data_IF_631127769538
#
_entry.id   IF_631127769538
#
_cell.length_a   1.000
_cell.length_b   1.000
_cell.length_c   1.000
_cell.angle_alpha   90.00
_cell.angle_beta   90.00
_cell.angle_gamma   90.00
#
_symmetry.space_group_name_H-M   'P 1'
#
loop_
_entity.id
_entity.type
_entity.pdbx_description
1 polymer ?
#
# COMPACT_ATOMS: atom_id res chain seq x y z
N UNK A 1 15.42 -16.23 -18.49
CA UNK A 1 14.61 -15.34 -18.06
C UNK A 1 15.71 -14.58 -17.02
N UNK A 2 15.66 -13.86 -16.58
CA UNK A 2 16.39 -12.94 -15.90
C UNK A 2 15.66 -13.01 -14.35
N UNK A 3 16.59 -13.19 -13.43
CA UNK A 3 16.14 -12.27 -11.96
C UNK A 3 15.12 -11.60 -11.91
N UNK A 4 15.05 -10.07 -12.50
CA UNK A 4 13.92 -8.99 -12.73
C UNK A 4 13.01 -9.77 -13.23
N UNK A 5 13.34 -10.55 -14.08
CA UNK A 5 11.47 -10.94 -15.05
C UNK A 5 10.66 -12.14 -14.32
N UNK A 6 11.66 -12.99 -13.40
CA UNK A 6 11.10 -13.93 -12.68
C UNK A 6 10.34 -13.06 -11.46
N UNK A 7 11.14 -12.20 -10.92
CA UNK A 7 10.47 -10.93 -9.74
C UNK A 7 9.68 -10.61 -9.97
N UNK A 8 9.14 -9.98 -11.39
CA UNK A 8 7.82 -9.38 -11.99
C UNK A 8 6.80 -10.39 -12.05
N UNK A 9 7.03 -11.98 -12.50
CA UNK A 9 5.96 -13.03 -12.05
C UNK A 9 4.67 -12.60 -10.99
N UNK A 10 5.77 -12.30 -9.62
CA UNK A 10 5.21 -12.55 -8.44
C UNK A 10 4.42 -11.63 -8.54
N UNK A 11 4.18 -10.17 -9.17
CA UNK A 11 3.37 -9.18 -9.10
C UNK A 11 1.97 -9.52 -9.37
N UNK A 12 0.71 -8.58 -9.25
CA UNK A 12 -0.78 -8.33 -10.23
C UNK A 12 -0.43 -8.48 -11.56
N UNK A 13 -1.46 -8.45 -12.48
CA UNK A 13 -0.78 -8.41 -14.04
C UNK A 13 -0.64 -6.72 -14.29
N UNK A 14 -1.36 -5.65 -14.05
CA UNK A 14 -1.16 -4.24 -13.96
C UNK A 14 0.17 -4.14 -13.72
N UNK A 15 0.70 -4.53 -12.51
CA UNK A 15 1.93 -4.05 -12.28
C UNK A 15 2.56 -4.60 -12.86
N UNK A 16 3.00 -6.09 -13.06
CA UNK A 16 3.61 -6.57 -14.13
C UNK A 16 3.75 -6.19 -15.32
N UNK A 17 2.83 -5.54 -15.66
CA UNK A 17 3.11 -5.38 -17.24
C UNK A 17 3.34 -4.28 -17.46
N UNK A 18 2.99 -3.21 -16.51
CA UNK A 18 3.81 -1.31 -16.53
C UNK A 18 5.74 -1.76 -16.52
N UNK A 19 5.88 -2.50 -15.21
CA UNK A 19 7.45 -3.17 -15.16
C UNK A 19 8.05 -3.52 -16.18
N UNK A 20 7.57 -4.67 -16.89
CA UNK A 20 8.01 -5.17 -18.52
C UNK A 20 8.01 -4.13 -18.91
N UNK A 21 7.74 -3.59 -19.53
CA UNK A 21 7.45 -2.57 -20.31
C UNK A 21 8.04 -1.32 -20.02
N UNK A 22 8.60 -1.25 -19.20
CA UNK A 22 9.16 0.08 -18.80
C UNK A 22 8.40 1.25 -18.43
N UNK A 23 7.15 1.22 -18.43
CA UNK A 23 6.53 2.25 -17.99
C UNK A 23 6.39 2.96 -16.46
N UNK A 24 6.56 2.10 -15.72
CA UNK A 24 7.42 2.73 -14.34
C UNK A 24 8.72 1.56 -14.15
N UNK A 25 9.36 2.33 -13.08
CA UNK A 25 10.51 1.46 -12.50
C UNK A 25 10.47 1.80 -10.72
N UNK A 26 10.69 0.72 -10.26
CA UNK A 26 10.71 1.44 -8.85
C UNK A 26 12.06 2.10 -8.62
N UNK A 27 11.69 3.02 -7.43
CA UNK A 27 12.64 3.51 -6.72
C UNK A 27 13.59 3.53 -6.07
N UNK A 28 14.93 4.05 -6.67
CA UNK A 28 16.17 3.74 -6.13
C UNK A 28 16.90 3.41 -4.57
N UNK A 29 15.60 3.69 -4.12
CA UNK A 29 16.04 2.76 -2.70
C UNK A 29 14.80 2.25 -1.99
N UNK A 30 14.09 1.50 -2.84
CA UNK A 30 13.38 0.03 -2.74
C UNK A 30 14.14 -0.67 -2.57
N UNK A 31 13.46 -1.33 -1.49
CA UNK A 31 13.71 -2.66 -0.72
C UNK A 31 13.17 -3.92 -1.28
N UNK A 32 14.29 -5.05 -1.45
CA UNK A 32 13.57 -6.30 -1.60
C UNK A 32 13.70 -7.17 -0.39
N UNK A 33 14.96 -7.03 0.21
CA UNK A 33 15.14 -7.94 1.45
C UNK A 33 14.78 -6.74 2.67
N UNK A 34 14.20 -7.40 3.60
CA UNK A 34 13.79 -6.44 4.73
C UNK A 34 13.20 -6.97 6.00
N UNK A 35 13.48 -6.44 7.12
CA UNK A 35 12.96 -7.14 9.08
C UNK A 35 11.31 -6.59 8.35
N UNK A 36 10.36 -7.30 8.77
CA UNK A 36 9.37 -7.11 9.03
C UNK A 36 8.99 -5.42 9.63
N UNK A 37 8.17 -4.65 9.35
CA UNK A 37 7.84 -3.09 9.47
C UNK A 37 5.92 -3.32 10.30
N UNK A 38 6.08 -2.64 11.42
CA UNK A 38 4.94 -2.76 12.07
C UNK A 38 4.22 -1.02 11.40
N UNK A 39 2.92 -1.51 11.10
CA UNK A 39 2.84 -0.35 10.19
C UNK A 39 0.60 -0.03 10.41
N UNK A 40 0.86 0.56 10.13
CA UNK A 40 -0.44 1.33 10.42
C UNK A 40 -1.23 1.79 8.74
N UNK A 41 -2.81 1.72 8.86
CA UNK A 41 -3.39 1.57 7.12
C UNK A 41 -4.56 2.31 7.79
N UNK A 42 -5.33 3.41 6.97
CA UNK A 42 -6.34 3.47 6.97
C UNK A 42 -7.62 3.30 5.48
N UNK A 43 -8.24 2.07 6.29
CA UNK A 43 -9.14 0.80 5.31
C UNK A 43 -10.61 2.02 4.84
N UNK A 44 -11.11 1.78 4.13
CA UNK A 44 -12.14 2.79 3.41
C UNK A 44 -13.21 1.09 3.79
N UNK A 45 -13.54 1.80 5.22
CA UNK A 45 -14.77 1.01 5.58
C UNK A 45 -15.87 1.30 6.44
N UNK A 46 -17.46 1.14 6.26
CA UNK A 46 -18.26 1.71 7.12
C UNK A 46 -18.01 1.28 8.41
N UNK A 47 -18.34 2.62 9.64
CA UNK A 47 -18.39 2.26 11.20
C UNK A 47 -18.47 0.82 11.68
N UNK A 48 -19.67 0.22 11.25
CA UNK A 48 -20.43 -1.16 11.24
C UNK A 48 -19.83 -2.54 10.83
N UNK A 49 -18.93 -2.26 9.83
CA UNK A 49 -18.17 -3.22 9.37
C UNK A 49 -17.40 -3.53 10.40
N UNK A 50 -17.28 -5.19 10.92
CA UNK A 50 -16.47 -5.53 11.65
C UNK A 50 -15.74 -7.05 10.91
N UNK A 51 -15.73 -7.06 9.88
CA UNK A 51 -14.93 -8.23 9.07
C UNK A 51 -13.42 -8.44 9.31
N UNK A 52 -12.69 -9.39 8.71
CA UNK A 52 -11.39 -8.99 8.55
C UNK A 52 -10.84 -8.65 7.91
N UNK A 53 -9.77 -8.49 7.92
CA UNK A 53 -9.07 -7.96 6.37
C UNK A 53 -9.15 -8.59 5.54
N UNK A 54 -9.21 -8.45 4.47
CA UNK A 54 -8.45 -8.53 3.06
C UNK A 54 -7.88 -8.27 2.16
N UNK A 55 -7.91 -8.71 0.74
CA UNK A 55 -7.34 -7.91 -0.21
C UNK A 55 -7.92 -6.39 -0.61
N UNK A 56 -8.75 -5.88 -0.52
CA UNK A 56 -9.82 -5.22 -0.92
C UNK A 56 -9.43 -3.69 -0.37
N UNK A 57 -9.10 -4.25 0.78
CA UNK A 57 -8.62 -2.87 2.14
C UNK A 57 -7.07 -2.68 2.01
N UNK A 58 -6.28 -3.39 0.83
CA UNK A 58 -5.21 -3.24 0.41
C UNK A 58 -4.91 -2.71 -1.24
N UNK A 59 -6.22 -2.49 -1.50
CA UNK A 59 -5.75 -1.97 -2.90
C UNK A 59 -4.85 -0.93 -3.05
N UNK A 60 -4.33 -0.54 -4.28
CA UNK A 60 -3.27 0.57 -4.22
C UNK A 60 -4.28 1.80 -4.63
N UNK A 61 -3.81 3.01 -4.72
CA UNK A 61 -5.21 4.26 -5.14
C UNK A 61 -5.15 3.82 -7.23
N UNK A 62 -4.14 3.62 -7.78
CA UNK A 62 -4.80 2.95 -9.34
C UNK A 62 -5.59 2.31 -8.61
N UNK A 63 -5.88 0.85 -7.99
CA UNK A 63 -7.02 -0.02 -8.18
C UNK A 63 -8.29 0.83 -7.52
N UNK A 64 -8.01 1.45 -6.38
CA UNK A 64 -9.09 2.69 -6.17
C UNK A 64 -9.61 3.40 -6.58
N UNK A 65 -9.07 4.00 -8.34
CA UNK A 65 -9.54 4.20 -9.36
C UNK A 65 -9.38 5.99 -8.56
N UNK A 66 -8.52 6.00 -7.76
CA UNK A 66 -8.46 7.81 -6.82
C UNK A 66 -7.86 8.57 -8.36
N UNK A 67 -8.09 9.73 -8.05
CA UNK A 67 -7.30 11.07 -8.71
C UNK A 67 -6.59 11.76 -8.02
N UNK A 68 -5.53 12.35 -8.14
CA UNK A 68 -4.64 13.09 -7.37
C UNK A 68 -5.53 14.53 -7.41
N UNK A 69 -5.23 15.28 -6.26
CA UNK A 69 -6.73 16.37 -6.51
C UNK A 69 -5.52 17.82 -7.43
N UNK A 70 -4.50 17.60 -7.04
CA UNK A 70 -3.72 18.58 -8.05
C UNK A 70 -2.75 17.69 -9.05
N UNK A 71 -3.28 17.53 -10.47
CA UNK A 71 -2.22 17.47 -11.50
C UNK A 71 -0.95 18.23 -11.49
N UNK A 72 0.38 17.34 -11.22
CA UNK A 72 1.49 18.05 -11.41
C UNK A 72 1.76 18.42 -12.94
N UNK A 73 1.42 18.93 -13.75
CA UNK A 73 2.10 19.74 -15.37
C UNK A 73 3.16 19.02 -15.82
N UNK A 74 2.88 17.89 -16.11
CA UNK A 74 4.20 17.28 -17.11
C UNK A 74 4.45 16.04 -16.28
N UNK A 75 3.68 15.65 -15.29
CA UNK A 75 4.20 14.16 -14.33
C UNK A 75 2.75 13.48 -14.67
N UNK A 76 3.06 12.00 -15.66
CA UNK A 76 2.08 11.04 -15.86
C UNK A 76 1.99 10.47 -14.42
N UNK A 77 0.92 10.27 -13.93
CA UNK A 77 1.11 9.49 -12.33
C UNK A 77 0.93 8.30 -12.86
N UNK A 78 0.61 7.49 -13.98
CA UNK A 78 0.73 6.02 -14.63
C UNK A 78 1.81 5.75 -14.31
N UNK A 79 2.67 6.73 -14.46
CA UNK A 79 4.24 6.35 -14.49
C UNK A 79 4.75 6.49 -13.10
N UNK A 80 3.92 6.55 -12.40
CA UNK A 80 4.57 6.71 -10.87
C UNK A 80 4.70 5.43 -10.11
N UNK A 81 5.48 4.72 -9.93
CA UNK A 81 5.72 3.28 -9.09
C UNK A 81 4.84 3.31 -8.03
N UNK A 82 4.82 4.49 -6.94
CA UNK A 82 3.99 5.13 -5.81
C UNK A 82 2.32 4.80 -6.04
N UNK A 83 1.73 5.19 -7.05
CA UNK A 83 0.65 4.73 -7.44
C UNK A 83 0.15 3.79 -7.76
N UNK A 84 0.95 2.14 -7.59
CA UNK A 84 0.82 1.23 -7.63
C UNK A 84 1.01 0.58 -6.34
N UNK A 85 1.22 1.39 -5.31
CA UNK A 85 1.88 0.42 -4.01
C UNK A 85 1.26 0.89 -2.93
N UNK A 86 0.64 0.10 -2.04
CA UNK A 86 0.03 0.53 -0.71
C UNK A 86 0.77 0.90 -0.25
N UNK A 87 -0.21 2.14 -0.01
CA UNK A 87 0.21 3.34 1.38
C UNK A 87 -0.05 2.99 2.81
N UNK A 88 1.09 2.95 3.61
CA UNK A 88 1.26 2.49 5.06
C UNK A 88 1.65 3.47 5.97
N UNK A 89 1.61 4.23 7.13
CA UNK A 89 2.23 4.41 7.94
C UNK A 89 3.11 3.64 8.96
N UNK A 90 4.13 4.11 9.53
CA UNK A 90 5.06 4.00 10.89
C UNK A 90 4.41 4.80 12.22
N UNK A 91 3.79 5.76 12.37
CA UNK A 91 3.17 6.50 13.19
C UNK A 91 1.81 6.49 13.05
N UNK A 92 0.79 6.52 14.00
CA UNK A 92 -0.10 6.39 14.21
C UNK A 92 -0.77 7.62 14.13
N UNK A 93 -0.49 8.62 14.59
CA UNK A 93 -1.10 10.01 14.74
C UNK A 93 -1.17 10.84 13.68
N UNK A 94 0.27 10.31 12.68
CA UNK A 94 0.30 10.90 11.11
C UNK A 94 -0.73 10.32 10.44
N UNK A 95 -1.72 8.95 10.40
CA UNK A 95 -2.26 8.65 10.17
C UNK A 95 -4.04 9.51 10.49
N UNK A 96 -3.97 9.18 11.75
CA UNK A 96 -5.38 9.75 12.27
C UNK A 96 -5.51 11.34 11.94
N UNK A 97 -4.46 11.92 12.04
CA UNK A 97 -4.58 13.37 11.95
C UNK A 97 -4.96 13.47 10.16
N UNK A 98 -3.85 12.66 8.95
CA UNK A 98 -4.54 12.70 7.56
C UNK A 98 -5.25 12.04 6.94
N UNK A 99 -6.00 11.41 7.91
CA UNK A 99 -7.32 10.75 7.37
C UNK A 99 -8.96 11.01 8.60
N UNK A 100 -8.31 12.06 9.81
CA UNK A 100 -9.57 13.08 10.15
C UNK A 100 -10.34 11.94 10.82
N UNK A 101 -9.74 11.06 11.57
CA UNK A 101 -9.84 10.24 12.47
C UNK A 101 -10.71 10.45 14.23
N UNK A 102 -11.70 10.12 14.33
CA UNK A 102 -12.20 9.45 13.92
C UNK A 102 -13.42 9.58 13.07
N UNK A 103 -13.62 8.61 11.93
CA UNK A 103 -13.73 8.75 11.02
C UNK A 103 -14.97 7.73 10.30
N UNK A 104 -16.20 8.30 10.18
CA UNK A 104 -17.74 6.96 9.81
C UNK A 104 -17.16 6.11 8.41
N UNK A 105 -16.29 6.77 7.90
CA UNK A 105 -16.17 5.63 6.31
C UNK A 105 -14.36 5.20 6.31
N UNK A 106 -13.83 5.39 7.34
CA UNK A 106 -12.83 4.44 7.31
C UNK A 106 -12.47 3.89 8.86
N UNK A 107 -11.69 2.80 8.73
CA UNK A 107 -11.16 2.20 10.20
C UNK A 107 -9.54 2.30 10.17
N UNK A 108 -9.26 2.18 11.00
CA UNK A 108 -7.66 1.32 11.31
C UNK A 108 -7.64 0.70 11.59
N UNK A 109 -6.43 0.10 10.15
CA UNK A 109 -5.95 -1.40 10.43
C UNK A 109 -4.83 -1.71 10.93
N UNK A 110 -3.92 -2.22 11.22
CA UNK A 110 -2.20 -2.16 11.79
C UNK A 110 -1.97 -3.70 11.23
N UNK A 111 -0.79 -4.01 11.55
CA UNK A 111 -0.23 -5.10 11.01
C UNK A 111 1.34 -5.27 10.36
N UNK A 112 1.86 -6.20 9.89
CA UNK A 112 3.23 -5.88 9.61
C UNK A 112 3.22 -5.83 7.90
N UNK A 113 4.34 -5.08 7.14
CA UNK A 113 4.54 -5.22 5.98
C UNK A 113 6.12 -5.84 5.79
N UNK A 114 6.04 -6.87 5.15
CA UNK A 114 6.98 -7.88 5.02
C UNK A 114 7.77 -8.73 3.66
N UNK A 115 8.84 -8.87 3.44
CA UNK A 115 9.55 -8.91 2.30
C UNK A 115 8.58 -10.26 1.04
N UNK A 116 8.11 -11.22 2.12
CA UNK A 116 7.17 -12.24 1.74
C UNK A 116 6.50 -11.68 0.70
N UNK A 117 5.77 -10.51 1.07
CA UNK A 117 4.43 -10.17 0.63
C UNK A 117 4.79 -9.10 -0.97
N UNK A 118 6.11 -8.23 -0.52
CA UNK A 118 6.50 -7.64 -1.96
C UNK A 118 7.55 -6.32 -1.42
N UNK A 119 8.19 -6.11 -2.27
CA UNK A 119 9.34 -5.05 -2.40
C UNK A 119 8.42 -3.52 -1.47
N UNK A 120 9.24 -2.69 -0.27
CA UNK A 120 8.30 -1.44 0.23
C UNK A 120 9.74 -0.44 -0.09
N UNK A 121 9.37 0.71 -0.30
CA UNK A 121 10.28 1.69 -0.03
C UNK A 121 9.60 2.56 1.52
N UNK A 122 10.51 3.07 2.33
CA UNK A 122 10.62 4.00 3.55
C UNK A 122 10.26 4.92 2.99
N UNK A 123 10.54 6.54 2.84
CA UNK A 123 10.51 7.66 3.16
C UNK A 123 9.73 8.43 4.28
N UNK A 124 10.35 8.71 5.57
CA UNK A 124 9.96 9.86 6.61
C UNK A 124 9.10 8.71 7.38
N UNK A 125 7.79 8.86 7.55
CA UNK A 125 6.95 7.88 8.11
C UNK A 125 6.44 7.24 7.22
N UNK A 126 6.23 7.03 6.31
CA UNK A 126 5.30 6.44 5.19
C UNK A 126 5.81 5.22 4.35
N UNK A 127 5.11 4.56 4.29
CA UNK A 127 5.92 3.05 3.83
C UNK A 127 5.06 2.98 2.55
N UNK A 128 5.62 2.70 1.34
CA UNK A 128 4.93 2.38 0.07
C UNK A 128 5.56 0.72 -0.43
N UNK A 129 4.09 0.01 -0.24
CA UNK A 129 4.55 -1.44 -0.18
C UNK A 129 3.97 -2.22 -1.35
N UNK A 130 4.32 -2.79 -2.84
CA UNK A 130 4.15 -2.61 -3.61
C UNK A 130 3.68 -4.54 -3.68
N UNK A 131 2.34 -4.92 -3.62
CA UNK A 131 1.94 -6.46 -3.31
C UNK A 131 2.33 -7.36 -4.27
N UNK A 132 2.95 -8.37 -3.96
CA UNK A 132 2.75 -9.30 -4.83
C UNK A 132 1.40 -9.97 -4.73
N UNK A 133 0.84 -10.70 -6.08
CA UNK A 133 -0.36 -11.09 -5.99
C UNK A 133 -0.96 -12.31 -4.80
N UNK A 134 0.09 -13.13 -4.05
CA UNK A 134 -0.41 -13.99 -3.04
C UNK A 134 0.13 -14.04 -1.50
N UNK A 135 -0.02 -12.11 -1.22
CA UNK A 135 0.58 -11.53 -0.11
C UNK A 135 -0.43 -11.89 0.85
N UNK A 136 0.40 -12.78 1.82
CA UNK A 136 -0.58 -13.02 3.63
C UNK A 136 -0.57 -11.51 4.11
N UNK A 137 -1.89 -11.16 4.21
CA UNK A 137 -2.46 -10.18 5.47
C UNK A 137 -2.99 -10.54 6.43
N UNK A 138 -2.81 -11.26 6.77
CA UNK A 138 -3.19 -12.18 8.22
C UNK A 138 -2.69 -11.46 9.54
N UNK A 139 -1.39 -10.91 9.36
CA UNK A 139 -1.14 -9.66 10.63
C UNK A 139 -1.95 -8.16 10.18
N UNK A 140 -2.43 -7.94 9.31
CA UNK A 140 -3.24 -7.18 10.06
C UNK A 140 -4.56 -7.28 10.30
N UNK A 141 -5.10 -6.55 11.38
CA UNK A 141 -6.18 -6.47 12.16
C UNK A 141 -6.74 -4.72 12.50
N UNK A 142 -8.01 -5.05 11.98
CA UNK A 142 -8.81 -3.82 12.74
C UNK A 142 -8.65 -3.20 13.99
N UNK A 143 -7.99 -2.05 14.04
CA UNK A 143 -7.72 -1.67 15.45
C UNK A 143 -9.26 -1.24 15.84
N UNK A 144 -9.90 -1.65 16.89
CA UNK A 144 -11.05 -1.03 17.80
C UNK A 144 -10.69 0.75 18.26
N UNK A 145 -11.49 1.26 17.63
CA UNK A 145 -11.54 2.83 18.14
C UNK A 145 -12.04 2.45 19.67
N UNK A 146 -11.23 3.00 20.52
CA UNK A 146 -11.36 3.26 21.48
C UNK A 146 -12.24 4.46 21.72
N UNK A 147 -13.30 4.59 21.94
CA UNK A 147 -14.51 5.52 22.53
C UNK A 147 -14.39 5.21 23.62
N UNK A 148 -13.23 6.42 24.27
CA UNK A 148 -13.59 6.77 25.59
C UNK A 148 -14.55 7.87 25.63
#
# INVERSE_FOLDING_TARGET
MSEIEELYENFPTILKEKLRNKEIEFPSNTKFDYEKIYVYRAVSREITDFHEIDKNDFRSYFELGKKPKKLVKGRSLKNDAHWYGVSTFTNKEIIEFNMKFPNPHKKMAAGYVHCEGGPQETKDEHVCWWLYKDVDLSSFRIMEDKNE
#
